data_IF_737998224576
#
_entry.id   IF_737998224576
#
_cell.length_a   1.000
_cell.length_b   1.000
_cell.length_c   1.000
_cell.angle_alpha   90.00
_cell.angle_beta   90.00
_cell.angle_gamma   90.00
#
_symmetry.space_group_name_H-M   'P 1'
#
loop_
_entity.id
_entity.type
_entity.pdbx_description
1 polymer ?
#
# COMPACT_ATOMS: atom_id res chain seq x y z
N UNK A 1 -26.41 26.80 -7.96
CA UNK A 1 -24.77 27.35 -7.70
C UNK A 1 -24.06 27.37 -8.31
N UNK A 2 -23.03 27.75 -9.00
CA UNK A 2 -21.57 28.27 -9.68
C UNK A 2 -20.87 27.10 -9.84
N UNK A 3 -20.51 26.68 -10.87
CA UNK A 3 -19.34 25.91 -11.29
C UNK A 3 -18.29 25.73 -10.55
N UNK A 4 -17.81 27.50 -9.50
CA UNK A 4 -17.11 27.20 -8.67
C UNK A 4 -17.33 26.72 -7.15
N UNK A 5 -18.66 26.97 -7.04
CA UNK A 5 -19.33 26.73 -5.61
C UNK A 5 -19.34 24.80 -5.91
N UNK A 6 -18.91 24.52 -7.13
CA UNK A 6 -19.26 22.46 -7.10
C UNK A 6 -17.56 22.29 -6.92
N UNK A 7 -16.70 23.21 -7.54
CA UNK A 7 -15.34 22.23 -7.26
C UNK A 7 -14.62 23.07 -5.87
N UNK A 8 -15.19 23.73 -5.02
CA UNK A 8 -14.94 24.25 -3.95
C UNK A 8 -15.48 22.98 -2.79
N UNK A 9 -17.06 22.79 -2.92
CA UNK A 9 -17.18 21.41 -2.61
C UNK A 9 -16.60 19.98 -2.72
N UNK A 10 -16.22 19.73 -4.26
CA UNK A 10 -15.92 18.51 -4.10
C UNK A 10 -14.67 18.57 -3.25
N UNK A 11 -13.31 19.33 -3.59
CA UNK A 11 -12.14 19.64 -2.58
C UNK A 11 -12.22 20.11 -0.83
N UNK A 12 -13.48 20.11 -0.74
CA UNK A 12 -14.00 19.82 0.62
C UNK A 12 -14.04 19.08 1.22
N UNK A 13 -14.91 17.85 -0.24
CA UNK A 13 -15.11 16.92 0.69
C UNK A 13 -14.21 15.34 0.63
N UNK A 14 -13.55 16.44 -0.45
CA UNK A 14 -11.43 15.52 -0.63
C UNK A 14 -10.80 15.78 0.76
N UNK A 15 -10.80 17.27 1.44
CA UNK A 15 -10.52 17.66 2.32
C UNK A 15 -11.28 16.88 3.84
N UNK A 16 -11.93 16.57 4.07
CA UNK A 16 -12.74 15.74 4.76
C UNK A 16 -12.88 14.22 5.35
N UNK A 17 -12.59 13.56 3.71
CA UNK A 17 -12.23 11.90 3.53
C UNK A 17 -10.72 11.97 3.96
N UNK A 18 -10.10 13.25 3.70
CA UNK A 18 -8.45 12.65 4.04
C UNK A 18 -7.95 13.37 5.68
N UNK A 19 -9.38 13.78 5.86
CA UNK A 19 -9.17 13.78 7.65
C UNK A 19 -9.46 12.71 8.12
N UNK A 20 -10.59 11.72 8.23
CA UNK A 20 -11.33 10.76 8.71
C UNK A 20 -10.08 9.85 8.33
N UNK A 21 -9.41 9.71 7.02
CA UNK A 21 -8.01 8.94 6.88
C UNK A 21 -7.69 8.48 8.07
N UNK A 22 -6.87 9.86 8.10
CA UNK A 22 -6.17 10.37 8.80
C UNK A 22 -6.36 10.24 10.83
N UNK A 23 -7.88 10.24 10.75
CA UNK A 23 -8.28 9.74 12.26
C UNK A 23 -8.19 8.03 12.45
N UNK A 24 -9.12 7.48 11.12
CA UNK A 24 -9.15 6.42 11.63
C UNK A 24 -8.10 5.31 11.85
N UNK A 25 -6.88 5.53 11.52
CA UNK A 25 -5.23 5.18 11.11
C UNK A 25 -4.68 5.23 12.42
N UNK A 26 -5.01 6.19 13.17
CA UNK A 26 -4.33 6.56 14.33
C UNK A 26 -4.18 5.76 15.78
N UNK A 27 -5.56 4.66 15.47
CA UNK A 27 -6.24 4.09 16.62
C UNK A 27 -5.16 2.61 16.77
N UNK A 28 -3.87 2.42 15.92
CA UNK A 28 -2.86 1.46 15.80
C UNK A 28 -1.94 2.34 17.28
N UNK A 29 -1.99 3.42 17.56
CA UNK A 29 -1.09 4.11 18.53
C UNK A 29 -1.26 3.57 20.41
N UNK A 30 -0.73 2.55 20.37
CA UNK A 30 -0.75 2.01 22.11
C UNK A 30 -0.88 2.88 22.97
N UNK A 31 -2.34 2.39 23.93
CA UNK A 31 -2.61 2.95 24.93
C UNK A 31 -1.78 1.98 25.42
N UNK A 32 -0.55 3.00 26.37
CA UNK A 32 0.45 2.57 27.29
C UNK A 32 0.55 3.94 27.59
N UNK A 33 0.25 3.91 29.73
CA UNK A 33 -0.13 4.94 30.22
C UNK A 33 1.11 5.29 30.79
N UNK A 34 1.81 6.38 29.97
CA UNK A 34 2.87 6.42 30.56
C UNK A 34 2.80 8.18 31.14
N UNK A 35 2.53 8.55 32.35
CA UNK A 35 2.60 9.55 32.87
C UNK A 35 3.28 9.71 33.61
N UNK A 36 4.03 10.73 33.06
CA UNK A 36 5.40 11.61 33.74
C UNK A 36 5.37 12.88 33.74
N UNK A 37 5.14 13.82 34.45
CA UNK A 37 5.07 15.41 35.12
C UNK A 37 6.56 15.98 33.78
N UNK A 38 6.33 17.19 33.44
CA UNK A 38 7.14 17.97 33.54
C UNK A 38 7.39 19.29 34.32
N UNK A 39 8.71 18.98 34.86
CA UNK A 39 8.55 20.44 36.14
C UNK A 39 9.29 20.88 35.33
N UNK A 40 8.85 22.35 35.47
CA UNK A 40 8.99 24.06 34.97
C UNK A 40 9.82 24.51 35.98
N UNK A 41 11.26 25.09 35.95
CA UNK A 41 11.50 26.04 36.67
C UNK A 41 13.32 26.64 36.88
N UNK A 42 13.71 27.53 36.33
CA UNK A 42 13.64 28.96 36.17
C UNK A 42 14.85 30.00 36.00
N UNK A 43 14.60 30.67 34.76
CA UNK A 43 15.74 31.87 34.62
C UNK A 43 16.90 32.14 35.17
N UNK A 44 17.62 33.19 34.32
CA UNK A 44 17.44 34.90 33.72
C UNK A 44 18.33 34.43 32.48
N UNK A 45 17.72 35.78 31.81
CA UNK A 45 18.79 37.06 31.46
C UNK A 45 19.00 36.85 29.86
N UNK A 46 18.83 38.19 28.82
CA UNK A 46 18.12 39.38 29.14
C UNK A 46 18.20 40.43 28.12
N UNK A 47 17.92 41.34 28.07
CA UNK A 47 18.07 42.62 27.30
C UNK A 47 16.96 43.08 26.25
N UNK A 48 16.14 44.25 26.67
CA UNK A 48 16.12 45.36 25.87
C UNK A 48 15.30 45.37 24.38
N UNK A 49 14.35 45.95 24.16
CA UNK A 49 13.55 46.75 24.90
C UNK A 49 12.62 47.76 23.64
N UNK A 50 11.41 48.89 23.90
CA UNK A 50 10.60 49.30 23.41
C UNK A 50 9.41 48.61 22.41
N UNK A 51 7.71 49.24 22.61
CA UNK A 51 7.80 49.94 23.65
C UNK A 51 6.19 50.30 23.74
N UNK A 52 5.26 49.95 24.89
CA UNK A 52 3.79 50.60 24.93
C UNK A 52 2.39 50.28 23.64
N UNK A 53 1.53 49.62 24.77
CA UNK A 53 0.42 49.59 23.62
C UNK A 53 -0.86 49.54 25.54
N UNK A 54 -1.05 50.54 26.20
CA UNK A 54 -1.39 50.24 27.61
C UNK A 54 -3.37 50.81 27.76
N UNK A 55 -4.28 49.84 27.44
CA UNK A 55 -5.34 50.16 28.90
C UNK A 55 -5.25 49.19 29.52
N UNK A 56 -5.76 49.33 30.89
CA UNK A 56 -6.10 48.46 31.95
C UNK A 56 -6.95 48.72 32.70
N UNK A 57 -8.05 47.84 33.19
CA UNK A 57 -9.06 47.95 33.82
C UNK A 57 -9.49 46.85 34.43
N UNK A 58 -9.85 46.70 35.91
CA UNK A 58 -9.96 45.79 36.81
C UNK A 58 -10.92 44.63 36.59
N UNK A 59 -10.29 43.30 37.27
CA UNK A 59 -10.45 43.03 38.84
C UNK A 59 -11.73 43.08 39.29
N UNK A 60 -12.13 41.79 39.29
CA UNK A 60 -12.93 41.50 40.32
C UNK A 60 -12.97 39.59 40.30
N UNK A 61 -12.66 38.80 41.51
CA UNK A 61 -12.71 37.84 41.58
C UNK A 61 -13.96 36.79 42.43
N UNK A 62 -14.37 35.90 41.26
CA UNK A 62 -15.32 35.18 41.78
C UNK A 62 -15.22 33.75 41.86
N UNK A 63 -15.46 32.94 42.44
CA UNK A 63 -14.86 31.10 42.89
C UNK A 63 -15.71 30.69 41.80
N UNK A 64 -15.88 30.05 40.56
CA UNK A 64 -16.71 28.91 40.25
C UNK A 64 -15.56 28.15 39.19
N UNK A 65 -15.75 26.83 40.32
CA UNK A 65 -15.30 25.24 40.21
C UNK A 65 -16.14 24.77 39.21
N UNK A 66 -16.08 25.34 37.16
CA UNK A 66 -16.71 24.75 36.98
C UNK A 66 -16.17 23.65 35.88
N UNK A 67 -15.71 22.46 36.79
CA UNK A 67 -15.02 21.53 35.66
C UNK A 67 -15.56 21.49 34.21
N UNK A 68 -14.46 21.58 33.43
CA UNK A 68 -14.54 21.51 32.11
C UNK A 68 -14.75 20.12 32.25
N UNK A 69 -16.09 19.91 30.89
CA UNK A 69 -15.96 18.53 30.58
C UNK A 69 -15.07 18.01 29.55
N UNK A 70 -13.95 16.95 30.24
CA UNK A 70 -13.08 16.42 29.40
C UNK A 70 -14.32 15.96 28.05
N UNK A 71 -14.27 16.20 27.29
CA UNK A 71 -15.32 15.85 26.36
C UNK A 71 -14.54 14.57 25.11
N UNK A 72 -14.29 13.37 26.05
CA UNK A 72 -13.81 12.33 25.44
C UNK A 72 -14.74 11.65 24.69
N UNK A 73 -14.87 12.38 23.70
CA UNK A 73 -15.43 11.81 22.24
C UNK A 73 -14.35 11.59 21.51
N UNK A 74 -13.58 10.11 21.99
CA UNK A 74 -12.73 9.53 21.26
C UNK A 74 -13.55 7.84 21.15
N UNK A 75 -14.09 7.61 19.67
CA UNK A 75 -14.66 6.80 19.53
C UNK A 75 -16.17 6.43 18.76
N UNK A 76 -16.44 7.55 18.19
CA UNK A 76 -17.50 8.02 17.92
C UNK A 76 -18.14 8.85 16.61
N UNK A 77 -16.41 9.52 15.90
CA UNK A 77 -16.81 10.83 15.15
C UNK A 77 -16.24 10.40 14.06
N UNK A 78 -15.66 9.46 13.50
CA UNK A 78 -15.12 8.59 12.10
C UNK A 78 -16.13 8.69 11.07
N UNK A 79 -16.98 8.07 11.50
CA UNK A 79 -18.23 7.59 10.69
C UNK A 79 -19.06 8.90 10.79
N UNK A 80 -19.21 9.56 11.74
CA UNK A 80 -19.24 11.54 11.04
C UNK A 80 -18.90 12.21 9.89
N UNK A 81 -17.50 12.31 10.18
CA UNK A 81 -16.33 12.74 9.64
C UNK A 81 -16.09 11.82 7.69
N UNK A 82 -16.87 10.66 7.84
CA UNK A 82 -16.85 10.13 6.73
C UNK A 82 -18.13 10.22 5.96
N UNK A 83 -19.49 10.48 6.37
CA UNK A 83 -20.54 10.92 6.66
C UNK A 83 -20.72 12.24 5.51
N UNK A 84 -19.63 13.13 6.74
CA UNK A 84 -19.69 14.36 6.05
C UNK A 84 -19.04 14.46 4.87
N UNK A 85 -18.12 13.69 4.57
CA UNK A 85 -17.02 13.84 3.18
C UNK A 85 -18.10 13.33 2.19
N UNK A 86 -19.11 12.53 2.38
CA UNK A 86 -20.22 11.60 1.62
C UNK A 86 -21.01 12.40 0.81
N UNK A 87 -21.95 13.47 1.82
CA UNK A 87 -22.69 14.52 2.05
C UNK A 87 -22.12 15.39 1.01
N UNK A 88 -21.41 15.74 1.30
CA UNK A 88 -20.55 16.89 0.64
C UNK A 88 -20.01 16.36 -1.02
N UNK A 89 -19.53 15.07 -1.46
CA UNK A 89 -19.13 14.66 -2.36
C UNK A 89 -20.29 14.71 -3.30
N UNK A 90 -21.01 13.84 -2.52
CA UNK A 90 -22.94 13.42 -3.57
C UNK A 90 -23.61 14.70 -3.79
N UNK A 91 -23.28 15.69 -3.25
CA UNK A 91 -23.71 16.98 -3.59
C UNK A 91 -23.22 17.95 -4.51
N UNK A 92 -21.57 17.51 -4.68
CA UNK A 92 -20.71 18.30 -5.68
C UNK A 92 -21.11 17.13 -7.04
N UNK A 93 -21.32 16.14 -6.92
CA UNK A 93 -21.47 15.02 -8.05
C UNK A 93 -22.81 15.27 -8.65
N UNK A 94 -24.59 15.59 -7.62
CA UNK A 94 -25.66 16.16 -7.80
C UNK A 94 -25.30 17.92 -8.97
N UNK A 95 -24.38 18.17 -8.25
CA UNK A 95 -24.02 19.93 -9.56
C UNK A 95 -23.65 19.45 -10.71
N UNK A 96 -22.42 18.99 -10.73
CA UNK A 96 -21.76 18.65 -11.92
C UNK A 96 -22.90 17.52 -12.91
N UNK A 97 -23.56 16.61 -12.74
CA UNK A 97 -24.59 16.22 -13.22
C UNK A 97 -25.45 17.05 -13.79
N UNK A 98 -25.88 18.41 -13.77
CA UNK A 98 -26.12 19.31 -14.31
C UNK A 98 -25.21 20.05 -15.15
N UNK A 99 -24.13 20.50 -15.21
CA UNK A 99 -23.20 20.74 -15.72
C UNK A 99 -22.66 20.28 -17.11
N UNK A 100 -22.42 21.20 -18.45
CA UNK A 100 -22.00 20.64 -19.89
C UNK A 100 -20.62 20.58 -20.09
N UNK A 101 -19.76 20.06 -20.63
CA UNK A 101 -18.35 20.20 -20.69
C UNK A 101 -17.93 19.29 -20.65
N UNK A 102 -16.87 19.10 -21.41
CA UNK A 102 -15.53 17.76 -20.83
C UNK A 102 -15.08 18.11 -19.56
N UNK A 103 -14.88 19.21 -19.25
CA UNK A 103 -13.64 19.66 -17.72
C UNK A 103 -15.22 19.33 -16.74
N UNK A 104 -16.50 19.91 -16.75
CA UNK A 104 -17.17 19.30 -16.00
C UNK A 104 -17.53 18.27 -15.88
N UNK A 105 -17.52 17.10 -16.59
CA UNK A 105 -18.00 15.56 -16.55
C UNK A 105 -16.53 15.37 -16.26
N UNK A 106 -15.27 15.49 -16.19
CA UNK A 106 -14.55 14.98 -15.62
C UNK A 106 -14.55 15.24 -13.79
N UNK A 107 -14.75 16.56 -13.37
CA UNK A 107 -15.03 16.99 -11.83
C UNK A 107 -16.40 15.90 -11.56
N UNK A 108 -17.28 15.24 -12.54
CA UNK A 108 -18.27 14.45 -12.29
C UNK A 108 -17.94 13.28 -11.82
N UNK A 109 -16.86 12.97 -12.75
CA UNK A 109 -15.72 11.14 -12.49
C UNK A 109 -15.18 11.63 -11.39
N UNK A 110 -14.67 12.43 -10.94
CA UNK A 110 -13.74 12.76 -9.78
C UNK A 110 -14.43 12.71 -8.93
N UNK A 111 -15.93 13.29 -8.74
CA UNK A 111 -17.14 12.91 -7.67
C UNK A 111 -16.86 11.80 -7.58
N UNK A 112 -17.47 10.98 -8.27
CA UNK A 112 -17.88 9.60 -8.44
C UNK A 112 -16.27 8.74 -7.90
N UNK A 113 -15.07 9.11 -8.42
CA UNK A 113 -13.69 8.50 -7.78
C UNK A 113 -14.33 8.84 -5.48
N UNK A 114 -14.21 9.65 -5.64
CA UNK A 114 -14.09 10.29 -4.20
C UNK A 114 -15.38 9.37 -3.26
N UNK A 115 -16.29 9.23 -3.93
CA UNK A 115 -17.69 8.49 -3.35
C UNK A 115 -17.18 7.34 -3.28
N UNK A 116 -16.54 6.52 -4.84
CA UNK A 116 -15.96 4.97 -4.49
C UNK A 116 -14.76 4.85 -3.63
N UNK A 117 -13.81 5.95 -3.09
CA UNK A 117 -13.17 5.63 -1.97
C UNK A 117 -13.30 6.13 -0.45
N UNK A 118 -14.89 6.64 0.04
CA UNK A 118 -15.10 7.03 1.30
C UNK A 118 -15.86 5.19 0.98
N UNK A 119 -16.21 4.65 0.06
CA UNK A 119 -17.36 3.18 -0.04
C UNK A 119 -16.24 2.39 0.66
N UNK A 120 -14.86 2.69 0.33
CA UNK A 120 -13.89 1.37 0.29
C UNK A 120 -13.39 1.80 1.45
N UNK A 121 -13.44 2.30 2.30
CA UNK A 121 -12.72 2.74 3.84
C UNK A 121 -14.25 2.34 4.68
N UNK A 122 -15.14 2.48 3.89
CA UNK A 122 -16.17 2.21 5.32
C UNK A 122 -16.64 0.76 4.61
N UNK A 123 -15.85 -0.45 3.96
CA UNK A 123 -15.80 -1.85 3.62
C UNK A 123 -17.83 -1.69 2.56
N UNK A 124 -17.96 -0.99 2.03
CA UNK A 124 -19.34 -1.11 0.94
C UNK A 124 -18.98 -1.41 -0.15
N UNK A 125 -17.75 -2.42 -0.30
CA UNK A 125 -17.02 -2.89 -1.61
C UNK A 125 -18.14 -3.27 -2.96
N UNK A 126 -19.65 -3.28 -2.55
CA UNK A 126 -20.42 -3.68 -3.83
C UNK A 126 -20.84 -1.89 -4.30
N UNK A 127 -20.57 -1.00 -3.59
CA UNK A 127 -21.13 0.22 -3.66
C UNK A 127 -19.78 1.27 -4.46
N UNK A 128 -18.96 0.99 -3.65
CA UNK A 128 -17.37 1.12 -4.24
C UNK A 128 -16.70 1.25 -5.71
N UNK A 129 -17.54 0.15 -5.95
CA UNK A 129 -17.20 -0.60 -7.23
C UNK A 129 -18.33 0.15 -8.58
N UNK A 130 -19.61 0.14 -8.15
CA UNK A 130 -20.37 1.38 -8.62
C UNK A 130 -20.33 2.55 -9.12
N UNK A 131 -19.52 3.49 -7.93
CA UNK A 131 -19.14 4.99 -8.24
C UNK A 131 -17.88 4.80 -8.50
N UNK A 132 -16.76 3.60 -8.70
CA UNK A 132 -15.56 3.92 -9.66
C UNK A 132 -16.25 3.55 -10.94
N UNK A 133 -16.84 2.22 -11.47
CA UNK A 133 -17.07 2.45 -12.45
C UNK A 133 -17.89 3.57 -13.43
N UNK A 134 -19.08 4.32 -12.48
CA UNK A 134 -19.46 5.18 -12.91
C UNK A 134 -18.32 6.30 -13.55
N UNK A 135 -16.93 6.70 -12.49
CA UNK A 135 -16.39 7.51 -13.43
C UNK A 135 -15.55 7.00 -14.51
N UNK A 136 -15.61 5.56 -14.57
CA UNK A 136 -14.38 5.03 -15.58
C UNK A 136 -15.25 5.25 -16.81
N UNK A 137 -16.69 5.09 -16.79
CA UNK A 137 -17.44 4.82 -18.07
C UNK A 137 -17.48 6.45 -18.03
N UNK A 138 -17.19 7.23 -17.61
CA UNK A 138 -16.96 8.99 -17.78
C UNK A 138 -16.12 9.02 -18.46
N UNK A 139 -14.84 8.99 -18.02
CA UNK A 139 -13.32 9.03 -18.28
C UNK A 139 -13.16 7.99 -19.42
N UNK A 140 -13.67 7.26 -19.77
CA UNK A 140 -13.09 6.59 -21.23
C UNK A 140 -13.91 7.52 -22.40
N UNK A 141 -14.90 8.12 -22.18
CA UNK A 141 -15.41 9.12 -22.78
C UNK A 141 -14.68 10.37 -23.29
N UNK A 142 -13.93 10.70 -22.71
CA UNK A 142 -13.10 12.19 -22.36
C UNK A 142 -11.68 12.37 -22.73
N UNK A 143 -10.89 11.13 -21.86
CA UNK A 143 -9.39 10.94 -21.94
C UNK A 143 -8.92 10.29 -23.23
N UNK A 144 -7.78 10.13 -23.31
CA UNK A 144 -6.82 9.55 -24.13
C UNK A 144 -6.48 8.01 -23.93
N UNK A 145 -7.07 7.49 -24.48
CA UNK A 145 -7.20 5.68 -24.50
C UNK A 145 -5.99 4.95 -23.37
N UNK A 146 -4.52 5.80 -23.69
CA UNK A 146 -3.45 5.70 -23.41
C UNK A 146 -3.36 6.81 -21.76
N UNK A 147 -3.98 7.23 -21.04
CA UNK A 147 -4.55 7.76 -20.53
C UNK A 147 -4.13 7.28 -18.91
N UNK A 148 -3.07 7.88 -17.88
CA UNK A 148 -2.52 7.17 -16.58
C UNK A 148 -3.61 7.12 -15.52
N UNK A 149 -4.38 8.15 -15.57
CA UNK A 149 -6.02 8.22 -14.86
C UNK A 149 -7.49 6.98 -15.44
N UNK A 150 -7.26 6.78 -16.59
CA UNK A 150 -8.20 5.15 -16.37
C UNK A 150 -7.28 3.67 -16.18
N UNK A 151 -6.01 3.89 -16.01
CA UNK A 151 -5.16 2.51 -15.18
C UNK A 151 -5.52 2.83 -14.28
N UNK A 152 -5.89 3.79 -13.28
CA UNK A 152 -6.14 4.31 -11.69
C UNK A 152 -7.49 3.63 -11.56
N UNK A 153 -8.51 4.42 -12.45
CA UNK A 153 -9.74 3.91 -12.32
C UNK A 153 -9.92 2.39 -12.57
N UNK A 154 -8.95 1.63 -13.14
CA UNK A 154 -9.42 0.26 -13.52
C UNK A 154 -8.62 -0.30 -12.62
N UNK A 155 -7.87 0.10 -12.08
CA UNK A 155 -6.91 -0.78 -10.71
C UNK A 155 -7.65 -0.31 -9.20
N UNK A 156 -8.84 0.68 -9.10
CA UNK A 156 -9.57 1.27 -8.05
C UNK A 156 -10.47 0.13 -8.29
N UNK A 157 -11.23 -0.24 -9.12
CA UNK A 157 -12.45 -1.09 -9.69
C UNK A 157 -11.80 -2.56 -8.75
N UNK A 158 -10.60 -2.48 -9.60
CA UNK A 158 -10.16 -3.81 -9.52
C UNK A 158 -10.27 -4.52 -8.31
N UNK A 159 -9.72 -3.35 -6.78
CA UNK A 159 -9.31 -3.78 -5.44
C UNK A 159 -10.83 -3.81 -5.22
N UNK A 160 -11.62 -2.58 -5.42
CA UNK A 160 -13.13 -2.83 -4.99
C UNK A 160 -14.05 -4.61 -4.67
N UNK A 161 -13.45 -4.83 -6.43
CA UNK A 161 -14.13 -6.44 -6.76
C UNK A 161 -13.14 -7.61 -5.62
N UNK A 162 -11.99 -7.13 -5.42
CA UNK A 162 -11.38 -8.07 -5.05
C UNK A 162 -11.83 -8.72 -3.28
N UNK A 163 -12.06 -7.65 -2.93
CA UNK A 163 -12.73 -7.81 -1.24
C UNK A 163 -13.98 -8.02 -1.08
N UNK A 164 -14.76 -7.94 -2.34
CA UNK A 164 -16.45 -8.96 -2.35
C UNK A 164 -16.03 -10.14 -1.71
N UNK A 165 -16.74 -10.39 -0.30
CA UNK A 165 -16.42 -11.65 0.87
C UNK A 165 -16.77 -12.85 -0.18
N UNK A 166 -15.75 -14.01 0.11
CA UNK A 166 -16.10 -15.20 -1.42
C UNK A 166 -15.35 -15.15 -2.75
N UNK A 167 -14.25 -14.12 -2.65
CA UNK A 167 -13.65 -13.81 -4.02
C UNK A 167 -15.16 -13.85 -5.31
N UNK A 168 -15.93 -13.47 -5.32
CA UNK A 168 -17.17 -13.60 -5.88
C UNK A 168 -16.78 -12.89 -7.22
N UNK A 169 -16.05 -12.09 -7.23
CA UNK A 169 -15.92 -11.22 -8.57
C UNK A 169 -14.34 -11.05 -8.86
N UNK A 170 -13.78 -12.37 -8.65
CA UNK A 170 -12.25 -12.24 -8.59
C UNK A 170 -11.84 -12.30 -10.06
N UNK A 171 -13.06 -12.71 -10.90
CA UNK A 171 -12.53 -12.53 -12.34
C UNK A 171 -12.58 -11.51 -12.95
N UNK A 172 -13.67 -10.68 -12.27
CA UNK A 172 -13.80 -8.98 -12.60
C UNK A 172 -12.87 -8.44 -12.40
N UNK A 173 -11.98 -8.48 -11.02
CA UNK A 173 -11.05 -7.87 -10.62
C UNK A 173 -9.99 -7.71 -11.40
N UNK A 174 -9.32 -9.63 -12.28
CA UNK A 174 -8.36 -9.84 -12.91
C UNK A 174 -8.24 -9.01 -14.44
N UNK A 175 -10.25 -8.85 -14.97
CA UNK A 175 -10.21 -8.50 -15.99
C UNK A 175 -9.51 -7.07 -15.80
N UNK A 176 -10.11 -5.85 -14.83
CA UNK A 176 -10.16 -4.52 -14.65
C UNK A 176 -7.79 -4.39 -14.46
N UNK A 177 -7.41 -5.42 -13.65
CA UNK A 177 -5.99 -5.46 -13.88
C UNK A 177 -5.42 -5.71 -14.92
N UNK A 178 -5.76 -6.39 -15.83
CA UNK A 178 -5.17 -6.52 -17.16
C UNK A 178 -5.65 -5.30 -18.15
N UNK A 179 -6.76 -4.79 -17.60
CA UNK A 179 -6.89 -3.19 -18.37
C UNK A 179 -6.23 -2.29 -17.89
N UNK A 180 -5.68 -2.23 -16.77
CA UNK A 180 -5.16 -1.14 -16.22
C UNK A 180 -3.59 -1.03 -16.87
N UNK A 181 -3.15 -2.65 -17.02
CA UNK A 181 -2.05 -3.04 -17.50
C UNK A 181 -1.85 -2.87 -19.03
N UNK A 182 -2.95 -3.23 -19.92
CA UNK A 182 -3.01 -2.64 -21.35
C UNK A 182 -2.81 -1.50 -21.45
N UNK A 183 -3.92 -0.42 -20.61
CA UNK A 183 -3.47 1.05 -20.49
C UNK A 183 -1.83 1.77 -20.94
N UNK A 184 -1.62 1.08 -19.13
CA UNK A 184 0.22 1.29 -18.87
C UNK A 184 0.96 1.24 -20.40
N UNK A 185 0.86 0.01 -20.80
CA UNK A 185 1.88 -0.06 -21.65
C UNK A 185 1.88 0.49 -23.04
N UNK A 186 0.25 1.12 -23.32
CA UNK A 186 0.09 1.66 -24.34
C UNK A 186 0.91 3.09 -24.63
N UNK A 187 0.45 3.71 -22.87
CA UNK A 187 1.15 4.98 -22.45
C UNK A 187 2.48 4.64 -22.27
N UNK A 188 3.55 3.57 -22.08
CA UNK A 188 4.85 3.23 -22.16
C UNK A 188 5.29 3.65 -23.51
N UNK A 189 4.59 2.60 -24.18
CA UNK A 189 5.11 2.72 -25.62
C UNK A 189 4.93 3.90 -26.56
N UNK A 190 3.92 5.10 -26.15
CA UNK A 190 3.63 6.27 -26.41
C UNK A 190 4.75 7.09 -26.03
N UNK A 191 5.04 7.15 -24.45
CA UNK A 191 6.51 7.69 -24.42
C UNK A 191 7.69 7.52 -24.90
N UNK A 192 8.26 6.39 -24.76
CA UNK A 192 9.33 5.57 -25.82
C UNK A 192 9.33 6.46 -27.47
N UNK A 193 7.80 6.33 -27.97
CA UNK A 193 8.17 7.42 -29.25
C UNK A 193 8.74 8.97 -29.08
N UNK A 194 7.79 9.40 -28.00
CA UNK A 194 8.10 10.52 -27.10
C UNK A 194 9.76 11.12 -27.59
N UNK A 195 10.40 10.11 -26.76
CA UNK A 195 11.08 10.28 -26.55
C UNK A 195 12.44 10.08 -27.50
N UNK A 196 12.03 9.06 -28.35
CA UNK A 196 12.76 8.75 -30.04
C UNK A 196 12.71 9.86 -30.70
N UNK A 197 11.60 10.82 -30.94
CA UNK A 197 11.35 11.14 -31.54
C UNK A 197 11.69 12.87 -31.56
N UNK A 198 12.38 12.99 -30.16
CA UNK A 198 13.08 14.06 -29.85
C UNK A 198 12.30 15.72 -30.71
N UNK A 199 11.00 15.07 -30.70
CA UNK A 199 10.53 16.36 -31.29
C UNK A 199 9.92 17.71 -30.55
N UNK A 200 10.24 18.98 -30.53
CA UNK A 200 9.81 20.26 -29.63
C UNK A 200 8.36 19.63 -28.61
N UNK A 201 8.48 20.21 -27.64
CA UNK A 201 7.39 20.23 -26.59
C UNK A 201 6.33 20.74 -27.59
N UNK A 202 5.15 20.20 -27.53
CA UNK A 202 3.87 20.77 -27.89
C UNK A 202 3.59 22.07 -26.86
N UNK A 203 3.11 23.12 -27.47
CA UNK A 203 2.40 24.26 -26.59
C UNK A 203 0.99 23.63 -26.12
N UNK A 204 0.36 24.16 -24.92
CA UNK A 204 -1.04 24.42 -25.11
C UNK A 204 -1.90 25.26 -25.08
N UNK A 205 -3.00 24.84 -25.31
CA UNK A 205 -3.63 26.25 -26.25
C UNK A 205 -5.07 26.16 -25.36
N UNK A 206 -5.47 27.82 -25.48
CA UNK A 206 -6.91 27.89 -24.82
C UNK A 206 -7.80 27.05 -25.50
N UNK A 207 -8.77 26.25 -24.74
CA UNK A 207 -9.98 25.46 -25.88
C UNK A 207 -9.25 23.88 -25.41
N UNK A 208 -8.08 23.60 -25.72
CA UNK A 208 -7.58 22.32 -25.71
C UNK A 208 -8.72 20.99 -24.57
N UNK A 209 -9.33 20.17 -25.29
CA UNK A 209 -10.04 19.21 -24.36
C UNK A 209 -9.06 18.35 -23.46
N UNK A 210 -9.89 17.91 -22.52
CA UNK A 210 -8.77 17.06 -21.88
C UNK A 210 -8.02 15.63 -22.43
N UNK A 211 -8.17 14.85 -23.17
CA UNK A 211 -7.27 14.33 -24.03
C UNK A 211 -6.37 14.92 -24.45
N UNK A 212 -6.39 16.00 -25.26
CA UNK A 212 -5.42 16.98 -25.84
C UNK A 212 -4.37 17.14 -25.03
N UNK A 213 -4.90 17.65 -23.76
CA UNK A 213 -4.07 18.28 -22.57
C UNK A 213 -2.83 17.02 -21.99
N UNK A 214 -3.41 15.31 -22.31
CA UNK A 214 -2.32 14.35 -21.54
C UNK A 214 -1.50 14.14 -22.69
N UNK A 215 -1.61 14.71 -23.76
CA UNK A 215 -0.72 13.91 -24.56
C UNK A 215 0.56 14.07 -24.52
N UNK A 216 1.43 13.17 -24.65
CA UNK A 216 3.05 12.84 -24.04
C UNK A 216 3.91 14.25 -25.10
N UNK A 217 3.29 14.54 -26.49
CA UNK A 217 4.25 15.50 -26.84
C UNK A 217 4.40 16.61 -26.34
N UNK A 218 3.28 16.87 -25.08
CA UNK A 218 3.54 17.90 -24.04
C UNK A 218 4.37 17.65 -23.08
N UNK A 219 5.23 16.12 -22.76
CA UNK A 219 6.07 16.42 -21.61
C UNK A 219 7.09 16.64 -22.75
N UNK A 220 8.23 17.44 -21.21
CA UNK A 220 10.17 17.46 -21.96
C UNK A 220 10.54 15.59 -22.26
N UNK A 221 11.38 15.84 -22.59
CA UNK A 221 11.81 14.43 -22.85
C UNK A 221 12.48 13.80 -21.94
N UNK A 222 13.09 14.85 -21.27
CA UNK A 222 13.69 14.01 -19.48
C UNK A 222 12.17 14.07 -18.55
N UNK A 223 11.19 14.45 -18.52
CA UNK A 223 10.34 13.67 -17.74
C UNK A 223 9.42 12.74 -18.55
N UNK A 224 9.23 12.62 -19.54
CA UNK A 224 8.71 11.46 -20.16
C UNK A 224 9.77 10.39 -19.66
N UNK A 225 11.24 10.55 -19.72
CA UNK A 225 11.97 9.53 -19.36
C UNK A 225 11.96 8.78 -17.73
N UNK A 226 10.95 10.10 -16.83
CA UNK A 226 10.78 9.60 -15.58
C UNK A 226 9.99 8.73 -15.66
N UNK A 227 8.44 8.99 -16.37
CA UNK A 227 7.64 8.65 -16.32
C UNK A 227 7.51 7.07 -17.33
N UNK A 228 8.81 6.57 -18.14
CA UNK A 228 8.92 5.97 -18.64
C UNK A 228 9.53 4.83 -17.60
N UNK A 229 10.51 5.18 -16.50
CA UNK A 229 10.61 4.37 -15.67
C UNK A 229 9.64 4.02 -14.35
N UNK A 230 8.74 4.87 -14.06
CA UNK A 230 7.47 5.02 -13.25
C UNK A 230 6.37 3.89 -13.57
N UNK A 231 6.35 4.25 -15.27
CA UNK A 231 5.07 3.12 -15.46
C UNK A 231 5.46 1.90 -15.90
N UNK A 232 7.19 1.52 -15.89
CA UNK A 232 7.68 -0.25 -16.04
C UNK A 232 7.68 -0.60 -14.59
N UNK A 233 8.01 0.20 -13.39
CA UNK A 233 7.47 -0.36 -12.33
C UNK A 233 6.10 -0.55 -12.45
N UNK A 234 5.35 0.21 -12.08
CA UNK A 234 3.62 -0.27 -12.19
C UNK A 234 3.54 -1.58 -13.25
N UNK A 235 3.66 -1.64 -14.24
CA UNK A 235 3.75 -2.90 -15.39
C UNK A 235 3.86 -3.64 -14.71
N UNK A 236 5.01 -3.96 -14.07
CA UNK A 236 5.74 -5.10 -13.32
C UNK A 236 4.55 -5.45 -11.70
N UNK A 237 4.33 -4.49 -11.08
CA UNK A 237 3.70 -4.97 -9.93
C UNK A 237 2.02 -5.11 -10.28
N UNK A 238 1.42 -4.64 -11.71
CA UNK A 238 0.43 -5.69 -12.26
C UNK A 238 -0.01 -6.43 -12.69
N UNK A 239 2.04 -7.08 -13.33
CA UNK A 239 1.90 -8.42 -13.65
C UNK A 239 2.07 -9.30 -12.80
N UNK A 240 2.57 -8.77 -11.69
CA UNK A 240 2.61 -9.91 -10.38
C UNK A 240 1.09 -9.95 -10.05
N UNK A 241 0.40 -8.81 -9.83
CA UNK A 241 -0.82 -8.94 -9.43
C UNK A 241 -1.63 -10.02 -10.11
N UNK A 242 -1.27 -9.83 -11.68
CA UNK A 242 -2.50 -10.78 -12.29
C UNK A 242 -2.33 -12.26 -12.38
N UNK A 243 -0.38 -12.48 -12.16
CA UNK A 243 0.06 -13.85 -11.52
C UNK A 243 -0.94 -14.60 -10.57
N UNK A 244 -0.89 -13.49 -9.25
CA UNK A 244 -1.21 -13.90 -7.79
C UNK A 244 -2.84 -14.25 -8.58
N UNK A 245 -3.79 -13.13 -9.32
CA UNK A 245 -4.60 -13.25 -9.63
C UNK A 245 -5.39 -14.59 -10.50
N UNK A 246 -4.91 -14.82 -11.21
CA UNK A 246 -5.14 -16.29 -11.91
C UNK A 246 -4.03 -17.27 -11.18
N UNK A 247 -3.78 -17.34 -10.05
CA UNK A 247 -3.79 -18.87 -8.90
C UNK A 247 -4.96 -18.76 -8.59
N UNK A 248 -5.39 -19.89 -7.87
CA UNK A 248 -6.86 -20.58 -7.36
C UNK A 248 -6.89 -19.53 -6.18
N UNK A 249 -7.90 -18.68 -5.68
CA UNK A 249 -8.70 -18.04 -4.47
C UNK A 249 -7.99 -19.35 -3.32
N UNK A 250 -7.14 -18.47 -2.39
CA UNK A 250 -7.17 -19.29 -1.28
C UNK A 250 -8.36 -19.59 -0.31
N UNK A 251 -8.33 -21.00 0.57
CA UNK A 251 -9.74 -21.47 1.05
C UNK A 251 -10.67 -20.38 1.44
N UNK A 252 -11.96 -19.86 1.00
CA UNK A 252 -12.67 -18.78 1.38
C UNK A 252 -13.29 -19.12 2.81
N UNK A 253 -12.71 -18.84 3.79
CA UNK A 253 -13.84 -19.25 5.26
C UNK A 253 -14.47 -18.09 5.64
N UNK A 254 -15.59 -18.07 5.69
CA UNK A 254 -16.48 -17.42 6.51
C UNK A 254 -15.85 -16.83 7.64
N UNK A 255 -15.17 -17.35 8.08
CA UNK A 255 -14.33 -17.39 10.15
C UNK A 255 -12.49 -17.80 9.70
N UNK A 256 -12.34 -16.23 9.40
CA UNK A 256 -10.93 -16.12 9.58
C UNK A 256 -10.14 -17.17 10.03
N UNK A 257 -10.06 -17.58 11.65
CA UNK A 257 -9.61 -18.43 12.66
C UNK A 257 -9.73 -20.37 11.61
N UNK A 258 -10.54 -20.16 10.74
CA UNK A 258 -10.58 -21.73 9.88
C UNK A 258 -9.62 -21.39 8.80
N UNK A 259 -9.46 -20.62 7.79
CA UNK A 259 -8.82 -20.66 7.12
C UNK A 259 -7.06 -20.53 7.28
N UNK A 260 -6.65 -20.23 8.04
CA UNK A 260 -5.01 -20.03 8.56
C UNK A 260 -5.38 -22.25 9.21
N UNK A 261 -5.90 -22.44 10.03
CA UNK A 261 -5.84 -24.22 10.41
C UNK A 261 -6.00 -25.09 9.26
N UNK A 262 -6.62 -24.91 8.25
CA UNK A 262 -7.07 -25.62 7.37
C UNK A 262 -5.71 -25.50 6.09
N UNK A 263 -5.20 -24.29 6.24
CA UNK A 263 -3.92 -24.28 4.85
C UNK A 263 -3.15 -24.70 5.42
N UNK A 264 -2.89 -24.75 7.17
CA UNK A 264 -1.76 -25.56 7.94
C UNK A 264 -1.94 -27.22 7.73
N UNK A 265 -3.47 -27.53 7.65
CA UNK A 265 -3.60 -29.22 7.63
C UNK A 265 -3.29 -29.73 5.94
N UNK A 266 -3.88 -28.75 4.94
CA UNK A 266 -3.64 -28.74 3.69
C UNK A 266 -1.81 -28.90 3.29
N UNK A 267 -0.90 -27.81 3.45
CA UNK A 267 0.24 -28.01 3.76
C UNK A 267 0.79 -29.07 4.45
N UNK A 268 0.41 -29.71 5.49
CA UNK A 268 1.17 -30.86 6.29
C UNK A 268 0.19 -32.56 5.82
N UNK A 269 -0.87 -32.22 5.06
CA UNK A 269 -1.11 -33.30 4.12
C UNK A 269 -0.55 -33.27 3.03
N UNK A 270 0.00 -32.34 2.38
CA UNK A 270 1.11 -32.19 1.28
C UNK A 270 1.85 -33.01 1.33
N UNK A 271 2.69 -32.58 2.09
CA UNK A 271 3.70 -32.57 3.07
C UNK A 271 3.92 -34.05 3.31
N UNK A 272 2.76 -34.30 4.29
CA UNK A 272 2.97 -36.03 4.38
C UNK A 272 2.84 -37.03 2.72
N UNK A 273 2.28 -36.68 1.65
CA UNK A 273 2.39 -37.32 0.84
C UNK A 273 3.25 -37.21 -0.16
N UNK A 274 4.32 -36.27 -0.24
CA UNK A 274 5.95 -36.11 -0.18
C UNK A 274 6.96 -36.90 0.19
N UNK A 275 6.67 -37.98 1.73
CA UNK A 275 7.29 -38.40 2.65
C UNK A 275 6.27 -39.90 2.21
N UNK A 276 5.59 -40.18 1.91
CA UNK A 276 4.72 -41.59 1.44
C UNK A 276 5.32 -42.16 0.07
N UNK A 277 6.63 -42.17 -0.32
CA UNK A 277 7.10 -42.44 -1.23
C UNK A 277 8.01 -43.89 -1.10
N UNK A 278 7.08 -44.88 -0.76
CA UNK A 278 7.12 -46.09 -0.79
C UNK A 278 8.78 -46.27 -0.60
N UNK A 279 9.59 -46.51 0.81
CA UNK A 279 10.37 -47.18 1.29
C UNK A 279 10.94 -47.71 2.58
N UNK A 280 10.96 -48.91 2.71
CA UNK A 280 11.09 -49.83 3.62
C UNK A 280 11.42 -49.37 5.15
N UNK A 281 11.00 -48.40 6.04
CA UNK A 281 11.52 -48.41 7.21
C UNK A 281 11.72 -49.51 7.86
N UNK A 282 13.02 -49.48 8.33
CA UNK A 282 13.34 -50.53 9.30
C UNK A 282 13.50 -50.47 10.76
N UNK A 283 12.43 -50.70 11.06
CA UNK A 283 12.11 -50.38 12.57
C UNK A 283 13.03 -50.98 14.01
N UNK A 284 14.13 -50.09 14.43
CA UNK A 284 14.96 -50.20 15.17
C UNK A 284 14.29 -50.61 16.67
N UNK A 285 14.52 -51.96 17.27
CA UNK A 285 14.39 -52.83 18.31
C UNK A 285 14.78 -52.07 19.07
N UNK A 286 14.43 -51.44 20.69
CA UNK A 286 14.79 -51.35 21.45
C UNK A 286 15.68 -52.59 22.39
N UNK A 287 17.29 -53.14 22.03
CA UNK A 287 17.94 -53.65 22.97
C UNK A 287 17.89 -53.81 24.58
N UNK A 288 17.93 -54.50 25.18
CA UNK A 288 18.07 -54.53 26.80
C UNK A 288 19.07 -54.33 27.51
N UNK A 289 19.66 -53.93 28.40
CA UNK A 289 20.68 -53.82 29.16
C UNK A 289 20.76 -54.89 30.07
N UNK A 290 22.19 -55.43 30.22
CA UNK A 290 22.70 -56.34 30.80
C UNK A 290 24.47 -56.60 31.36
N UNK A 291 24.76 -56.79 32.23
CA UNK A 291 26.19 -56.30 32.72
C UNK A 291 26.94 -57.10 32.91
N UNK A 292 28.18 -57.15 32.92
CA UNK A 292 29.32 -57.81 33.35
C UNK A 292 29.25 -58.91 34.18
N UNK A 293 30.90 -59.49 33.37
CA UNK A 293 31.69 -60.00 34.02
C UNK A 293 32.93 -60.75 32.86
N UNK A 294 34.12 -60.38 32.74
CA UNK A 294 35.29 -61.11 33.14
C UNK A 294 35.72 -62.65 33.37
N UNK A 295 36.81 -62.88 33.09
CA UNK A 295 38.05 -62.39 32.49
C UNK A 295 39.15 -63.38 31.67
N UNK A 296 40.18 -62.40 31.94
CA UNK A 296 41.54 -63.52 31.44
C UNK A 296 41.78 -64.63 30.18
N UNK A 297 42.60 -64.93 29.40
CA UNK A 297 43.95 -63.43 29.54
C UNK A 297 44.49 -63.40 27.43
N UNK A 298 45.82 -63.60 27.09
CA UNK A 298 46.62 -64.80 27.27
C UNK A 298 47.22 -63.81 26.05
N UNK A 299 48.95 -64.49 26.12
CA UNK A 299 50.16 -64.00 25.55
C UNK A 299 50.30 -64.33 23.90
N UNK A 300 51.28 -63.57 23.02
CA UNK A 300 52.58 -63.38 23.66
C UNK A 300 53.05 -62.61 21.66
N UNK A 301 54.57 -62.02 22.39
CA UNK A 301 55.26 -61.50 21.52
C UNK A 301 55.06 -60.40 20.68
N UNK A 302 55.68 -59.43 20.75
CA UNK A 302 57.30 -59.00 20.87
C UNK A 302 58.16 -58.69 19.68
N UNK A 303 58.73 -57.14 19.52
CA UNK A 303 59.61 -56.62 18.95
C UNK A 303 59.57 -56.11 17.53
N UNK A 304 59.98 -54.93 16.91
CA UNK A 304 61.29 -54.34 17.48
C UNK A 304 61.47 -53.08 16.92
N UNK A 305 61.81 -51.72 17.33
CA UNK A 305 62.74 -50.45 17.25
C UNK A 305 62.80 -49.84 15.75
N UNK A 306 62.37 -48.33 16.13
CA UNK A 306 63.12 -47.33 15.62
C UNK A 306 62.83 -47.22 13.93
N UNK A 307 63.14 -45.66 13.70
CA UNK A 307 63.38 -44.54 14.15
C UNK A 307 64.40 -43.53 13.00
N UNK A 308 63.88 -41.94 12.95
CA UNK A 308 64.71 -41.29 12.61
C UNK A 308 64.59 -41.07 11.63
N UNK A 309 64.40 -39.20 10.92
CA UNK A 309 65.22 -37.96 10.26
C UNK A 309 65.72 -38.36 9.18
N UNK A 310 65.60 -37.42 8.24
CA UNK A 310 65.63 -35.99 8.31
C UNK A 310 65.36 -35.27 7.17
N UNK A 311 65.33 -33.71 7.38
CA UNK A 311 65.23 -32.24 5.78
C UNK A 311 64.37 -32.52 4.92
N UNK A 312 64.32 -31.44 4.23
CA UNK A 312 64.70 -30.48 3.85
C UNK A 312 63.52 -29.45 3.51
N UNK A 313 63.40 -28.38 3.63
CA UNK A 313 62.98 -27.20 3.22
C UNK A 313 63.85 -26.33 2.55
N UNK A 314 63.92 -25.23 1.28
CA UNK A 314 62.65 -25.43 0.71
C UNK A 314 62.95 -24.43 -0.63
N UNK A 315 62.43 -23.91 -1.33
CA UNK A 315 62.67 -22.67 -2.48
C UNK A 315 61.87 -22.32 -2.58
N UNK A 316 61.74 -20.83 -3.37
CA UNK A 316 61.21 -19.97 -3.16
C UNK A 316 61.72 -18.26 -4.08
N UNK A 317 61.10 -18.08 -5.19
CA UNK A 317 61.10 -16.85 -5.92
C UNK A 317 60.15 -16.56 -6.79
N UNK A 318 58.94 -15.40 -6.70
CA UNK A 318 59.85 -13.98 -6.97
C UNK A 318 59.74 -14.13 -8.64
N UNK A 319 59.84 -13.01 -9.61
CA UNK A 319 59.29 -11.96 -9.06
C UNK A 319 57.96 -10.56 -10.46
N UNK A 320 57.95 -9.77 -9.97
CA UNK A 320 57.20 -8.79 -11.02
C UNK A 320 57.12 -8.55 -12.39
N UNK A 321 55.66 -8.16 -12.37
CA UNK A 321 55.46 -6.95 -13.31
C UNK A 321 55.66 -6.60 -14.81
N UNK A 322 55.26 -6.19 -15.35
CA UNK A 322 55.33 -5.10 -16.57
C UNK A 322 53.31 -5.11 -17.04
#
# INVERSE_FOLDING_TARGET
MSVESAGLLLKYGESLYLHAVSQSHVIGKSGDDAQEEAPASAEPSGSNTQQSGLIQLSDDEDDNDEEAPNDEQEGQDDDDDFGAAWEVADLAKVIYQKLEGDDNKLSLADSHMLLGDIALELETFDEAAAEYKNSLDIKQSILNEHSRVLAEAHFKLAISYELVPGHKKREDALVHVKQAKDVLQGRLDDLKKRVESGAPVEEAKEGDTPAIRERVERLAVDDANKHIQDISELIQDLTLKIDELEQPPPPSSEDPSKSTVDAIVAEMDKARQTISSDAPVNVLQPKKKQEKRKAEDDTDGDADKKAKMVTEEPKESENKAN
#
